data_IF_377229600976
#
_entry.id   IF_377229600976
#
_cell.length_a   1.000
_cell.length_b   1.000
_cell.length_c   1.000
_cell.angle_alpha   90.00
_cell.angle_beta   90.00
_cell.angle_gamma   90.00
#
_symmetry.space_group_name_H-M   'P 1'
#
loop_
_entity.id
_entity.type
_entity.pdbx_description
1 polymer ?
#
# COMPACT_ATOMS: atom_id res chain seq x y z
N UNK A 1 9.30 49.44 -22.77
CA UNK A 1 8.37 49.25 -21.93
C UNK A 1 8.58 48.65 -20.73
N UNK A 2 8.86 49.38 -19.92
CA UNK A 2 8.63 48.85 -18.30
C UNK A 2 8.09 48.51 -17.61
N UNK A 3 7.67 47.23 -17.83
CA UNK A 3 6.59 46.43 -16.98
C UNK A 3 7.28 46.76 -15.28
N UNK A 4 5.87 47.33 -14.57
CA UNK A 4 6.43 48.17 -13.34
C UNK A 4 6.38 46.92 -12.02
N UNK A 5 7.23 46.41 -11.67
CA UNK A 5 7.33 45.89 -10.62
C UNK A 5 6.14 45.34 -9.43
N UNK A 6 5.49 46.46 -9.51
CA UNK A 6 4.27 46.29 -8.76
C UNK A 6 2.97 46.02 -9.33
N UNK A 7 3.19 45.63 -10.39
CA UNK A 7 1.72 44.76 -11.19
C UNK A 7 2.25 43.67 -11.11
N UNK A 8 3.65 42.66 -11.39
CA UNK A 8 3.64 41.45 -10.63
C UNK A 8 3.42 40.67 -9.39
N UNK A 9 3.15 42.35 -8.55
CA UNK A 9 3.04 41.60 -6.92
C UNK A 9 1.38 41.55 -6.70
N UNK A 10 0.81 42.31 -7.42
CA UNK A 10 -0.67 42.39 -7.60
C UNK A 10 -1.51 41.43 -8.42
N UNK A 11 -0.56 40.78 -9.77
CA UNK A 11 -1.27 39.42 -10.27
C UNK A 11 -0.93 38.43 -9.22
N UNK A 12 -0.09 38.55 -8.12
CA UNK A 12 0.43 36.93 -7.37
C UNK A 12 -0.70 36.50 -6.75
N UNK A 13 -1.29 37.93 -5.76
CA UNK A 13 -2.38 38.24 -4.87
C UNK A 13 -3.69 37.45 -5.68
N UNK A 14 -3.92 38.00 -6.77
CA UNK A 14 -5.64 37.29 -7.51
C UNK A 14 -5.57 35.77 -7.96
N UNK A 15 -4.41 35.18 -7.69
CA UNK A 15 -4.76 33.63 -7.67
C UNK A 15 -5.40 32.94 -7.07
N UNK A 16 -5.96 33.52 -5.75
CA UNK A 16 -6.70 32.55 -4.29
C UNK A 16 -8.05 32.89 -4.10
N UNK A 17 -8.32 32.00 -5.57
CA UNK A 17 -9.94 32.16 -5.30
C UNK A 17 -10.32 31.24 -3.82
N UNK A 18 -10.89 31.95 -3.23
CA UNK A 18 -11.72 30.85 -2.25
C UNK A 18 -11.96 29.85 -2.49
N UNK A 19 -11.18 28.59 -1.87
CA UNK A 19 -11.21 27.16 -2.03
C UNK A 19 -10.19 26.69 -2.79
N UNK A 20 -8.82 27.43 -3.64
CA UNK A 20 -8.22 26.90 -4.27
C UNK A 20 -7.14 26.83 -3.58
N UNK A 21 -6.18 25.73 -3.39
CA UNK A 21 -4.96 26.01 -2.36
C UNK A 21 -3.91 26.56 -2.78
N UNK A 22 -3.20 27.12 -2.08
CA UNK A 22 -2.10 27.75 -2.26
C UNK A 22 -1.15 27.18 -3.09
N UNK A 23 0.51 27.67 -4.27
CA UNK A 23 0.95 26.79 -4.39
C UNK A 23 1.65 26.08 -3.58
N UNK A 24 2.34 26.50 -2.46
CA UNK A 24 2.69 26.13 -1.31
C UNK A 24 1.86 24.34 -0.44
N UNK A 25 0.73 25.02 -0.41
CA UNK A 25 -0.32 24.03 -0.03
C UNK A 25 -0.54 22.42 -1.00
N UNK A 26 -0.32 22.77 -2.67
CA UNK A 26 -0.79 22.13 -3.36
C UNK A 26 0.77 21.07 -4.00
N UNK A 27 2.57 21.51 -3.44
CA UNK A 27 3.56 21.30 -3.52
C UNK A 27 3.47 20.77 -1.97
N UNK A 28 2.92 20.66 -0.72
CA UNK A 28 3.06 20.13 0.71
C UNK A 28 1.83 19.35 0.20
N UNK A 29 1.32 19.19 -0.45
CA UNK A 29 -0.05 17.89 -0.82
C UNK A 29 0.37 16.88 -1.61
N UNK A 30 1.32 17.45 -2.69
CA UNK A 30 2.07 16.57 -3.49
C UNK A 30 2.80 15.71 -3.14
N UNK A 31 3.74 16.54 -2.02
CA UNK A 31 4.85 15.39 -1.61
C UNK A 31 4.15 14.34 -0.52
N UNK A 32 2.87 15.02 0.49
CA UNK A 32 2.72 13.84 1.50
C UNK A 32 1.65 12.94 0.32
N UNK A 33 1.29 13.20 -0.68
CA UNK A 33 0.51 12.04 -1.76
C UNK A 33 1.94 11.34 -2.50
N UNK A 34 2.58 11.58 -2.64
CA UNK A 34 3.78 10.98 -3.17
C UNK A 34 4.30 9.68 -2.12
N UNK A 35 4.54 10.27 -0.88
CA UNK A 35 4.61 9.52 0.51
C UNK A 35 3.89 8.29 -0.09
N UNK A 36 2.51 8.70 0.24
CA UNK A 36 1.74 7.07 0.48
C UNK A 36 1.97 6.31 -1.07
N UNK A 37 1.77 7.05 -2.14
CA UNK A 37 1.90 6.36 -3.34
C UNK A 37 3.27 5.30 -3.53
N UNK A 38 4.32 5.94 -2.77
CA UNK A 38 5.65 4.89 -2.35
C UNK A 38 5.69 3.90 -2.02
N UNK A 39 4.53 3.79 -0.96
CA UNK A 39 4.50 3.14 -0.05
C UNK A 39 2.98 2.11 -0.27
N UNK A 40 3.03 2.03 -1.48
CA UNK A 40 1.45 1.02 -2.25
C UNK A 40 0.76 1.33 -1.60
N UNK A 41 0.27 2.58 -0.44
CA UNK A 41 -1.20 2.74 0.01
C UNK A 41 -1.63 3.40 -1.18
N UNK A 42 -3.30 3.10 -1.05
CA UNK A 42 -4.51 3.17 -2.48
C UNK A 42 -4.31 4.89 -2.33
N UNK A 43 -4.74 5.23 -3.19
CA UNK A 43 -5.53 6.52 -3.38
C UNK A 43 -6.84 7.06 -2.42
N UNK A 44 -6.90 5.88 -2.47
CA UNK A 44 -8.72 5.89 -1.58
C UNK A 44 -7.83 6.39 0.20
N UNK A 45 -7.30 5.55 0.84
CA UNK A 45 -6.74 5.74 1.99
C UNK A 45 -5.69 6.69 2.03
N UNK A 46 -4.96 7.06 1.13
CA UNK A 46 -4.88 8.30 1.29
C UNK A 46 -5.30 9.56 1.40
N UNK A 47 -6.15 9.95 0.77
CA UNK A 47 -7.52 10.42 0.22
C UNK A 47 -8.11 10.92 1.79
N UNK A 48 -8.41 9.71 2.75
CA UNK A 48 -9.29 9.43 3.47
C UNK A 48 -8.18 10.18 4.85
N UNK A 49 -6.90 9.80 4.74
CA UNK A 49 -6.39 10.28 5.51
C UNK A 49 -5.36 12.09 5.93
N UNK A 50 -5.37 11.93 4.74
CA UNK A 50 -4.99 13.62 4.14
C UNK A 50 -6.67 14.88 3.92
N UNK A 51 -8.13 14.25 3.81
CA UNK A 51 -8.47 14.69 4.08
C UNK A 51 -9.00 15.54 2.96
N UNK A 52 -8.57 14.93 1.74
CA UNK A 52 -8.98 16.05 0.43
C UNK A 52 -9.78 14.42 -0.49
N UNK A 53 -10.54 15.40 -1.39
CA UNK A 53 -11.34 14.50 -2.63
C UNK A 53 -10.42 13.37 -2.88
N UNK A 54 -10.85 12.42 -2.84
CA UNK A 54 -10.68 11.23 -3.69
C UNK A 54 -10.45 11.04 -5.07
N UNK A 55 -11.21 12.23 -5.99
CA UNK A 55 -11.13 12.29 -7.63
C UNK A 55 -9.65 13.18 -7.65
N UNK A 56 -9.43 14.04 -6.66
CA UNK A 56 -7.90 14.67 -6.44
C UNK A 56 -6.66 13.74 -5.83
N UNK A 57 -6.84 12.87 -5.15
CA UNK A 57 -5.71 11.78 -4.83
C UNK A 57 -5.79 11.04 -6.08
N UNK A 58 -6.25 9.91 -6.50
CA UNK A 58 -6.25 9.44 -8.01
C UNK A 58 -5.55 10.15 -9.00
N UNK A 59 -6.00 11.88 -8.83
CA UNK A 59 -5.08 12.62 -10.47
C UNK A 59 -3.92 12.92 -10.00
N UNK A 60 -3.07 12.60 -9.24
CA UNK A 60 -1.85 12.42 -8.42
C UNK A 60 -1.30 11.03 -8.64
N UNK A 61 -2.21 10.12 -8.25
CA UNK A 61 -1.23 9.09 -8.39
C UNK A 61 -1.53 8.62 -10.12
N UNK A 62 -2.42 9.28 -11.05
CA UNK A 62 -1.90 9.04 -12.08
C UNK A 62 -0.80 9.69 -12.88
N UNK A 63 -0.84 11.03 -12.14
CA UNK A 63 0.85 11.96 -12.84
C UNK A 63 1.54 10.91 -12.27
N UNK A 64 1.69 10.32 -11.55
CA UNK A 64 3.17 9.72 -10.79
C UNK A 64 3.18 8.45 -11.20
N UNK A 65 2.10 7.55 -12.20
CA UNK A 65 1.93 6.43 -12.19
C UNK A 65 2.40 6.84 -13.98
N UNK A 66 2.09 7.92 -14.82
CA UNK A 66 2.17 8.31 -16.07
C UNK A 66 3.78 8.23 -16.49
N UNK A 67 4.75 8.03 -15.56
CA UNK A 67 6.33 8.24 -16.20
C UNK A 67 6.48 6.86 -16.60
N UNK A 68 5.89 5.89 -15.74
CA UNK A 68 6.23 4.27 -15.72
C UNK A 68 5.22 3.92 -16.98
N UNK A 69 4.56 4.60 -17.38
CA UNK A 69 3.71 4.25 -19.06
C UNK A 69 4.61 4.25 -19.94
N UNK A 70 5.70 5.07 -20.38
CA UNK A 70 6.85 4.87 -21.14
C UNK A 70 8.53 4.41 -21.22
N UNK A 71 7.98 3.49 -19.94
CA UNK A 71 9.19 2.60 -19.39
C UNK A 71 8.83 1.29 -20.19
N UNK A 72 10.31 0.77 -20.92
CA UNK A 72 10.85 0.04 -21.92
C UNK A 72 10.03 -1.60 -21.40
N UNK A 73 9.35 -2.45 -21.96
CA UNK A 73 8.86 -3.52 -20.87
C UNK A 73 9.46 -4.50 -19.84
N UNK A 74 11.13 -4.71 -20.57
CA UNK A 74 11.86 -4.96 -19.60
C UNK A 74 12.08 -4.44 -18.32
N UNK A 75 11.92 -2.95 -18.14
CA UNK A 75 12.15 -1.99 -16.94
C UNK A 75 11.00 -2.09 -16.37
N UNK A 76 9.69 -2.52 -16.83
CA UNK A 76 8.32 -2.68 -16.26
C UNK A 76 7.94 -4.46 -15.65
N UNK A 77 8.70 -5.14 -16.25
CA UNK A 77 8.65 -6.92 -15.78
C UNK A 77 9.52 -6.49 -14.75
N UNK A 78 10.87 -5.88 -14.58
CA UNK A 78 11.31 -6.02 -13.34
C UNK A 78 11.01 -4.92 -12.48
N UNK A 79 10.47 -3.38 -12.31
CA UNK A 79 9.63 -3.25 -11.77
C UNK A 79 8.88 -4.24 -10.66
N UNK A 80 7.93 -5.04 -11.88
CA UNK A 80 6.86 -5.97 -11.13
C UNK A 80 7.65 -6.49 -10.11
N UNK A 81 8.43 -7.77 -10.28
CA UNK A 81 9.47 -8.43 -9.77
C UNK A 81 9.95 -7.78 -8.34
N UNK A 82 10.68 -6.83 -7.97
CA UNK A 82 10.96 -5.98 -7.53
C UNK A 82 9.33 -5.32 -6.29
N UNK A 83 8.22 -5.25 -7.27
CA UNK A 83 7.33 -4.90 -5.84
C UNK A 83 6.39 -6.47 -5.12
N UNK A 84 6.64 -7.33 -5.95
CA UNK A 84 6.44 -8.54 -5.47
C UNK A 84 7.16 -8.95 -4.52
N UNK A 85 8.53 -9.14 -4.61
CA UNK A 85 9.10 -9.32 -3.61
C UNK A 85 9.50 -8.26 -2.50
N UNK A 86 9.20 -7.34 -2.38
CA UNK A 86 9.01 -5.70 -1.68
C UNK A 86 7.52 -6.42 -0.91
N UNK A 87 6.51 -6.46 -1.51
CA UNK A 87 5.37 -6.66 -0.95
C UNK A 87 5.10 -8.47 -0.18
N UNK A 88 5.93 -9.44 -0.31
CA UNK A 88 6.39 -10.91 0.07
C UNK A 88 7.28 -10.21 1.30
N UNK A 89 7.89 -9.19 1.14
CA UNK A 89 9.19 -9.55 2.50
C UNK A 89 8.15 -8.26 3.71
N UNK A 90 7.11 -7.66 3.39
CA UNK A 90 6.46 -7.06 4.00
C UNK A 90 5.49 -7.66 4.77
N UNK A 91 5.03 -9.22 4.36
CA UNK A 91 4.09 -9.62 4.70
C UNK A 91 4.83 -10.56 5.68
N UNK A 92 5.97 -11.01 5.20
CA UNK A 92 6.74 -11.91 6.32
C UNK A 92 7.01 -11.41 7.26
N UNK A 93 7.46 -9.62 7.70
CA UNK A 93 7.34 -9.15 8.43
C UNK A 93 6.50 -9.03 9.29
N UNK A 94 5.31 -8.81 8.95
CA UNK A 94 3.74 -8.91 9.88
C UNK A 94 3.35 -9.72 10.07
N UNK A 95 4.00 -11.58 9.71
CA UNK A 95 3.48 -12.79 10.29
C UNK A 95 4.62 -12.87 11.29
N UNK A 96 5.22 -12.17 11.05
CA UNK A 96 6.87 -12.40 12.59
C UNK A 96 6.52 -11.63 13.40
N UNK A 97 6.08 -10.51 13.85
CA UNK A 97 4.97 -9.50 14.66
C UNK A 97 3.99 -10.15 15.07
N UNK A 98 3.50 -10.89 14.44
CA UNK A 98 2.22 -11.75 14.93
C UNK A 98 2.52 -13.31 15.87
N UNK A 99 3.12 -13.63 15.35
CA UNK A 99 3.85 -14.61 15.46
C UNK A 99 4.35 -14.50 17.12
N UNK A 100 5.57 -13.28 17.13
CA UNK A 100 5.75 -12.58 18.59
C UNK A 100 4.33 -12.40 19.58
N UNK A 101 3.15 -11.41 19.29
CA UNK A 101 2.17 -10.80 20.01
C UNK A 101 1.33 -12.66 20.47
N UNK A 102 1.68 -13.55 19.45
CA UNK A 102 0.72 -15.03 19.66
C UNK A 102 1.40 -15.77 20.69
N UNK A 103 3.14 -15.49 20.87
CA UNK A 103 3.72 -15.98 21.90
C UNK A 103 3.39 -15.33 23.15
N UNK A 104 3.79 -14.40 23.25
CA UNK A 104 3.24 -13.03 24.38
C UNK A 104 1.37 -13.27 25.18
N UNK A 105 0.54 -13.88 24.05
CA UNK A 105 -0.69 -13.80 24.66
C UNK A 105 -0.69 -15.42 25.01
N UNK A 106 0.04 -16.19 24.60
CA UNK A 106 0.54 -17.73 25.15
C UNK A 106 0.50 -18.10 26.23
N UNK A 107 1.61 -17.34 26.56
CA UNK A 107 2.66 -16.81 27.99
C UNK A 107 2.00 -16.52 29.24
N UNK A 108 1.13 -15.39 29.10
CA UNK A 108 -0.21 -14.67 29.49
C UNK A 108 -1.07 -15.69 29.86
N UNK A 109 -1.38 -16.26 28.72
CA UNK A 109 -2.86 -17.44 29.10
C UNK A 109 -2.12 -18.46 29.69
N UNK A 110 -1.34 -18.93 29.91
CA UNK A 110 -0.67 -19.68 31.11
C UNK A 110 -0.51 -19.41 32.35
N UNK A 111 0.32 -17.72 32.18
CA UNK A 111 -0.05 -16.88 33.87
C UNK A 111 -1.20 -17.12 34.27
N UNK A 112 -2.21 -16.63 33.52
CA UNK A 112 -3.70 -16.34 34.31
C UNK A 112 -3.96 -17.95 34.66
N UNK A 113 -3.65 -19.23 34.30
CA UNK A 113 -4.12 -20.21 34.61
C UNK A 113 -3.32 -20.82 35.75
N UNK A 114 -2.55 -20.46 36.10
CA UNK A 114 -1.57 -20.71 37.64
C UNK A 114 -1.70 -19.46 38.06
N UNK A 115 -2.36 -18.07 38.13
CA UNK A 115 -2.51 -17.38 38.93
C UNK A 115 -4.02 -17.99 40.21
N UNK A 116 -3.31 -16.73 41.48
CA UNK A 116 -4.44 -17.59 42.78
C UNK A 116 -5.67 -16.77 42.22
N UNK A 117 -5.42 -15.73 41.24
CA UNK A 117 -6.88 -15.38 41.17
C UNK A 117 -7.61 -15.38 39.77
N UNK A 118 -7.66 -16.54 39.22
CA UNK A 118 -7.92 -17.01 38.03
C UNK A 118 -9.67 -16.62 37.58
N UNK A 119 -9.91 -16.20 36.82
CA UNK A 119 -10.56 -15.08 35.53
C UNK A 119 -11.01 -16.33 34.35
N UNK A 120 -11.71 -17.14 34.73
CA UNK A 120 -12.48 -17.90 33.72
C UNK A 120 -12.56 -16.82 32.45
N UNK A 121 -13.04 -15.87 32.87
CA UNK A 121 -13.89 -14.85 31.51
C UNK A 121 -12.82 -14.74 30.88
N UNK A 122 -12.04 -14.15 31.44
CA UNK A 122 -10.35 -13.29 30.85
C UNK A 122 -9.47 -14.60 30.37
N UNK A 123 -9.54 -15.47 31.14
CA UNK A 123 -9.04 -16.58 30.33
C UNK A 123 -9.92 -17.30 28.57
N UNK A 124 -10.99 -17.13 28.42
CA UNK A 124 -11.95 -17.42 27.68
C UNK A 124 -11.35 -16.01 26.77
N UNK A 125 -11.34 -15.07 26.98
CA UNK A 125 -11.11 -13.86 25.88
C UNK A 125 -9.60 -14.15 25.37
N UNK A 126 -8.51 -14.14 25.99
CA UNK A 126 -7.25 -14.56 25.67
C UNK A 126 -7.60 -16.01 24.91
N UNK A 127 -7.72 -16.55 24.89
CA UNK A 127 -8.19 -17.78 24.02
C UNK A 127 -9.53 -17.41 22.67
N UNK A 128 -9.84 -16.59 22.70
CA UNK A 128 -10.63 -16.13 21.41
C UNK A 128 -9.39 -15.21 20.44
N UNK A 129 -8.74 -14.35 21.48
CA UNK A 129 -7.81 -13.30 20.62
C UNK A 129 -6.79 -14.48 20.03
N UNK A 130 -6.59 -15.18 20.97
CA UNK A 130 -5.38 -16.40 19.97
C UNK A 130 -6.01 -17.11 18.82
N UNK A 131 -7.00 -17.16 19.02
CA UNK A 131 -7.92 -18.29 17.70
C UNK A 131 -8.11 -17.08 16.61
N UNK A 132 -8.21 -15.66 17.26
CA UNK A 132 -8.45 -14.60 15.95
C UNK A 132 -6.61 -14.46 15.55
N UNK A 133 -6.19 -14.51 16.25
CA UNK A 133 -4.46 -14.13 15.52
C UNK A 133 -4.12 -15.11 14.72
N UNK A 134 -4.12 -16.89 15.12
CA UNK A 134 -3.96 -18.04 13.90
C UNK A 134 -4.75 -17.93 12.89
N UNK A 135 -5.81 -17.71 12.68
CA UNK A 135 -6.63 -17.39 11.61
C UNK A 135 -5.83 -16.30 10.74
N UNK A 136 -5.54 -14.97 11.42
CA UNK A 136 -4.94 -14.12 10.69
C UNK A 136 -3.44 -14.32 10.22
N UNK A 137 -3.01 -15.02 10.74
CA UNK A 137 -1.49 -15.48 10.29
C UNK A 137 -1.64 -16.36 9.20
N UNK A 138 -2.97 -17.02 9.25
CA UNK A 138 -2.68 -18.86 8.22
C UNK A 138 -2.86 -17.63 6.78
N UNK A 139 -4.29 -16.56 6.79
CA UNK A 139 -4.20 -15.65 6.12
C UNK A 139 -3.60 -15.13 5.39
N UNK A 140 -2.55 -14.28 6.58
CA UNK A 140 -1.52 -13.88 5.71
C UNK A 140 -0.51 -14.31 5.12
N UNK A 141 0.08 -16.12 5.45
CA UNK A 141 0.96 -17.03 4.77
C UNK A 141 0.02 -17.05 3.26
N UNK A 142 -1.59 -17.54 3.20
CA UNK A 142 -1.92 -17.68 2.15
C UNK A 142 -1.48 -16.89 1.45
N UNK A 143 -1.92 -15.57 1.84
CA UNK A 143 -1.99 -14.52 0.79
C UNK A 143 -0.27 -14.36 0.13
N UNK A 144 0.40 -14.29 1.14
CA UNK A 144 2.32 -13.94 0.98
C UNK A 144 2.56 -15.64 -0.11
N UNK A 145 1.90 -16.68 0.25
CA UNK A 145 1.94 -18.01 -0.92
C UNK A 145 1.44 -17.53 -2.20
N UNK A 146 0.07 -17.08 -2.12
CA UNK A 146 -0.32 -16.58 -3.44
C UNK A 146 0.49 -15.29 -4.46
N UNK A 147 0.63 -14.49 -3.64
CA UNK A 147 1.61 -13.16 -4.34
C UNK A 147 2.56 -13.98 -4.85
N UNK A 148 3.66 -14.56 -3.86
CA UNK A 148 4.80 -15.19 -4.83
C UNK A 148 4.81 -16.34 -5.53
N UNK A 149 3.86 -16.72 -5.57
CA UNK A 149 3.55 -17.67 -6.66
C UNK A 149 2.89 -16.79 -8.00
N UNK A 150 2.38 -16.00 -7.50
CA UNK A 150 1.61 -15.23 -9.03
C UNK A 150 2.46 -15.24 -10.46
N UNK A 151 2.31 -15.93 -11.44
CA UNK A 151 2.54 -15.32 -12.45
C UNK A 151 3.04 -14.06 -12.76
N UNK A 152 4.64 -13.93 -13.06
CA UNK A 152 4.69 -12.52 -13.13
C UNK A 152 4.29 -12.31 -15.06
N UNK A 153 4.44 -11.18 -15.23
CA UNK A 153 3.33 -10.35 -16.73
C UNK A 153 4.76 -11.17 -17.55
N UNK A 154 5.65 -11.77 -17.66
CA UNK A 154 6.81 -11.86 -17.94
C UNK A 154 6.30 -13.51 -18.18
N UNK A 155 6.04 -14.31 -17.39
CA UNK A 155 5.62 -15.39 -17.48
C UNK A 155 4.26 -15.99 -18.08
N UNK A 156 3.30 -14.83 -18.10
CA UNK A 156 1.57 -14.56 -18.58
C UNK A 156 1.78 -14.44 -19.74
N UNK A 157 2.82 -13.48 -20.04
CA UNK A 157 3.01 -13.15 -21.88
C UNK A 157 3.56 -14.39 -22.67
N UNK A 158 4.43 -14.85 -22.02
CA UNK A 158 5.30 -15.88 -22.39
C UNK A 158 4.57 -17.01 -22.70
N UNK A 159 3.55 -17.44 -21.62
CA UNK A 159 1.91 -18.74 -22.16
C UNK A 159 1.45 -18.53 -22.98
N UNK A 160 0.96 -17.04 -23.12
CA UNK A 160 0.06 -16.79 -24.07
C UNK A 160 0.53 -16.40 -25.44
N UNK A 161 2.09 -16.33 -26.09
CA UNK A 161 2.80 -16.66 -26.98
C UNK A 161 2.73 -17.76 -27.30
N UNK A 162 3.16 -18.35 -26.47
CA UNK A 162 3.04 -20.41 -26.63
C UNK A 162 2.02 -20.99 -26.71
N UNK A 163 0.78 -20.14 -26.37
CA UNK A 163 -0.72 -20.71 -26.58
C UNK A 163 -0.82 -20.57 -28.00
N UNK A 164 -0.89 -19.03 -28.45
CA UNK A 164 -1.15 -18.61 -29.56
C UNK A 164 -0.35 -18.91 -30.62
N UNK A 165 1.09 -19.31 -30.37
CA UNK A 165 1.53 -20.34 -31.56
C UNK A 165 1.20 -21.62 -32.27
N UNK A 166 0.98 -22.50 -31.02
CA UNK A 166 0.16 -23.81 -30.84
C UNK A 166 -0.79 -23.38 -31.71
N UNK A 167 -1.77 -22.62 -31.84
CA UNK A 167 -3.20 -22.88 -32.06
C UNK A 167 -3.17 -22.20 -33.33
N UNK A 168 -2.18 -21.43 -34.24
CA UNK A 168 -1.47 -20.81 -35.97
C UNK A 168 -1.20 -22.55 -36.23
N UNK A 169 -0.19 -23.45 -35.46
CA UNK A 169 0.14 -24.64 -36.06
C UNK A 169 -0.69 -25.67 -36.08
N UNK A 170 -1.96 -25.64 -35.71
CA UNK A 170 -2.45 -27.14 -35.85
C UNK A 170 -3.74 -26.61 -36.60
#
# INVERSE_FOLDING_TARGET
MSSNPEDEAENIKQRNLPGRPSLNQQVKLEKQIRSYFENGISALVAATKLKINPKTAKRYYRKFAEPQLTIDEDEFQEQCKINIESAVMAISNQILKSLQIQRHLELYARALKQSKNFSFTEYLNVQRELRKLSKYIADLIVLKTNLANSPTADLTLNRLAREWTQNIAA
#
